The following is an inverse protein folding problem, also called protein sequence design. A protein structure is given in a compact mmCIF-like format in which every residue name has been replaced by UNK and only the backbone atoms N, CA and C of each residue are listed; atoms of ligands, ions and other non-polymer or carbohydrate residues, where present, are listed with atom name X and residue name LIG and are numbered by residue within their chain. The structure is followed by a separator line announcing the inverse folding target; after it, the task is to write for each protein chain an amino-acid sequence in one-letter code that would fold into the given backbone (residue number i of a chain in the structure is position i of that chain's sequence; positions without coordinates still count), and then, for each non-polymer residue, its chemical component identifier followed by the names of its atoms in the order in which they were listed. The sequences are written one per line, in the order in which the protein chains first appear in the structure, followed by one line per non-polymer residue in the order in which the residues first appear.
data_IF_430110935552
#
_entry.id   IF_430110935552
#
_cell.length_a   1.000
_cell.length_b   1.000
_cell.length_c   1.000
_cell.angle_alpha   90.00
_cell.angle_beta   90.00
_cell.angle_gamma   90.00
#
_symmetry.space_group_name_H-M   'P 1'
#
loop_
_entity.id
_entity.type
_entity.pdbx_description
1 polymer ?
#
# COMPACT_ATOMS: atom_id res chain seq x y z
N UNK A 1 12.55 -28.39 -0.05
CA UNK A 1 12.26 -27.57 0.81
C UNK A 1 13.14 -26.37 1.42
N UNK A 2 12.61 -25.64 0.75
CA UNK A 2 12.95 -24.42 0.93
C UNK A 2 12.21 -23.65 -0.12
N UNK A 3 11.37 -23.40 -0.11
CA UNK A 3 10.23 -22.40 -0.76
C UNK A 3 9.47 -21.44 0.22
N UNK A 4 9.00 -22.32 0.79
CA UNK A 4 7.99 -21.21 1.87
C UNK A 4 7.97 -20.13 2.78
N UNK A 5 9.64 -19.98 2.67
CA UNK A 5 10.10 -19.04 3.96
C UNK A 5 10.01 -17.42 3.20
N UNK A 6 9.51 -17.20 2.24
CA UNK A 6 9.94 -16.00 1.53
C UNK A 6 8.01 -15.63 1.56
N UNK A 7 6.83 -16.05 1.68
CA UNK A 7 5.56 -15.79 1.38
C UNK A 7 5.29 -15.53 3.05
N UNK A 8 6.25 -16.19 4.46
CA UNK A 8 6.07 -15.50 5.45
C UNK A 8 6.09 -14.74 5.91
N UNK A 9 7.53 -14.12 5.52
CA UNK A 9 8.64 -12.85 5.91
C UNK A 9 7.67 -11.84 5.32
N UNK A 10 6.97 -11.93 4.53
CA UNK A 10 5.90 -10.57 3.54
C UNK A 10 4.89 -10.33 4.53
N UNK A 11 4.72 -11.52 5.33
CA UNK A 11 4.12 -10.86 6.45
C UNK A 11 3.75 -10.84 7.84
N UNK A 12 5.09 -11.15 8.06
CA UNK A 12 5.48 -10.51 9.37
C UNK A 12 6.42 -9.40 9.28
N UNK A 13 6.44 -8.57 8.10
CA UNK A 13 7.33 -7.51 8.11
C UNK A 13 6.31 -6.32 8.19
N UNK A 14 4.85 -6.25 8.48
CA UNK A 14 4.38 -5.24 8.75
C UNK A 14 4.67 -5.14 10.12
N UNK A 15 5.31 -5.59 11.30
CA UNK A 15 5.66 -4.81 12.50
C UNK A 15 7.12 -3.88 12.08
N UNK A 16 6.48 -2.56 12.14
CA UNK A 16 7.52 -1.61 12.91
C UNK A 16 7.83 -1.27 11.75
N UNK A 17 7.45 -0.42 10.67
CA UNK A 17 8.34 0.46 9.83
C UNK A 17 9.20 1.51 10.47
N UNK A 18 10.72 1.89 9.96
CA UNK A 18 11.39 2.29 10.74
C UNK A 18 10.93 3.57 11.16
N UNK A 19 11.05 4.35 12.19
CA UNK A 19 10.09 5.79 12.98
C UNK A 19 10.97 6.93 11.05
N UNK A 20 11.99 6.57 10.58
CA UNK A 20 12.21 7.40 9.74
C UNK A 20 12.12 7.47 8.69
N UNK A 21 11.26 6.41 8.42
CA UNK A 21 10.25 6.20 7.35
C UNK A 21 8.99 7.29 7.11
N UNK A 22 8.40 7.06 8.50
CA UNK A 22 7.82 7.85 8.75
C UNK A 22 7.89 9.68 8.92
N UNK A 23 9.14 9.69 9.37
CA UNK A 23 9.90 11.20 9.60
C UNK A 23 9.47 11.84 8.03
N UNK A 24 10.08 10.82 6.77
CA UNK A 24 9.84 11.48 6.04
C UNK A 24 8.98 11.29 5.04
N UNK A 25 7.83 10.34 5.12
CA UNK A 25 6.73 10.66 5.06
C UNK A 25 5.98 11.93 5.53
N UNK A 26 6.20 12.56 6.93
CA UNK A 26 5.54 14.01 7.54
C UNK A 26 6.13 14.86 6.73
N UNK A 27 7.43 14.93 6.40
CA UNK A 27 8.07 15.93 5.30
C UNK A 27 7.65 15.54 3.90
N UNK A 28 6.75 15.35 3.47
CA UNK A 28 5.79 15.13 2.28
C UNK A 28 4.46 15.51 2.52
N UNK A 29 3.87 15.43 3.74
CA UNK A 29 3.05 15.70 4.40
C UNK A 29 2.74 17.37 4.44
N UNK A 30 4.01 18.00 5.31
CA UNK A 30 3.81 19.39 5.48
C UNK A 30 4.12 20.17 4.05
N UNK A 31 4.79 19.68 3.33
CA UNK A 31 5.22 20.15 1.64
C UNK A 31 3.60 20.25 1.14
N UNK A 32 3.28 19.27 1.25
CA UNK A 32 1.37 19.49 1.01
C UNK A 32 0.65 20.13 1.00
N UNK A 33 0.36 20.43 2.69
CA UNK A 33 -0.17 20.85 2.99
C UNK A 33 0.50 22.98 3.14
N UNK A 34 1.70 22.72 2.94
CA UNK A 34 1.51 24.48 2.41
C UNK A 34 1.43 24.54 0.78
N UNK A 35 1.66 23.20 -0.04
CA UNK A 35 1.25 23.51 -1.20
C UNK A 35 -0.20 24.35 -1.25
N UNK A 36 -0.84 22.89 -0.28
CA UNK A 36 -2.86 23.20 -0.55
C UNK A 36 -3.33 24.33 -0.07
N UNK A 37 -2.68 25.00 0.77
CA UNK A 37 -2.94 26.68 1.22
C UNK A 37 -2.96 27.54 -0.14
N UNK A 38 -2.27 27.07 -0.81
CA UNK A 38 -2.03 28.30 -2.33
C UNK A 38 -2.93 27.63 -3.19
N UNK A 39 -2.87 26.03 -3.93
CA UNK A 39 -3.55 26.13 -4.86
C UNK A 39 -4.87 25.10 -4.69
N UNK A 40 -5.16 25.27 -3.48
CA UNK A 40 -6.47 24.15 -3.17
C UNK A 40 -6.23 22.54 -2.68
N UNK A 41 -6.89 21.86 -1.87
CA UNK A 41 -6.99 20.68 -1.66
C UNK A 41 -6.88 19.62 -2.86
N UNK A 42 -7.89 20.14 -3.38
CA UNK A 42 -8.24 18.72 -5.05
C UNK A 42 -7.19 18.85 -5.89
N UNK A 43 -6.81 20.48 -6.21
CA UNK A 43 -5.44 20.46 -7.00
C UNK A 43 -3.91 19.69 -6.72
N UNK A 44 -3.69 19.88 -5.26
CA UNK A 44 -2.73 19.36 -4.39
C UNK A 44 -2.53 17.36 -4.45
N UNK A 45 -4.16 17.11 -3.63
CA UNK A 45 -3.91 15.97 -4.16
C UNK A 45 -3.89 15.00 -5.21
N UNK A 46 -4.03 15.88 -6.37
CA UNK A 46 -3.88 15.45 -7.86
C UNK A 46 -2.04 15.41 -8.19
N UNK A 47 -1.88 16.32 -7.57
CA UNK A 47 -0.09 16.90 -7.94
C UNK A 47 0.85 15.58 -6.97
N UNK A 48 -0.02 15.43 -5.83
CA UNK A 48 0.80 14.29 -4.98
C UNK A 48 0.85 12.85 -5.53
N UNK A 49 -0.47 12.55 -5.82
CA UNK A 49 -0.65 11.06 -6.45
C UNK A 49 0.24 10.95 -8.01
N UNK A 50 0.38 11.94 -8.85
CA UNK A 50 1.49 12.37 -10.06
C UNK A 50 2.73 12.38 -9.74
N UNK A 51 3.31 12.91 -8.54
CA UNK A 51 4.45 12.90 -8.39
C UNK A 51 4.94 11.73 -7.81
N UNK A 52 4.40 10.98 -6.98
CA UNK A 52 4.30 9.18 -6.45
C UNK A 52 4.62 8.54 -7.56
N UNK A 53 3.46 8.52 -8.51
CA UNK A 53 3.97 7.91 -10.10
C UNK A 53 5.24 8.12 -10.71
N UNK A 54 5.13 9.31 -10.55
CA UNK A 54 6.35 9.51 -11.41
C UNK A 54 7.92 9.13 -10.56
N UNK A 55 8.13 9.15 -9.65
CA UNK A 55 9.24 8.59 -8.63
C UNK A 55 8.64 7.25 -8.59
N UNK A 56 7.46 6.28 -8.02
CA UNK A 56 7.95 4.68 -8.60
C UNK A 56 8.11 4.36 -9.61
N UNK A 57 7.41 4.86 -11.27
CA UNK A 57 7.88 4.60 -12.35
C UNK A 57 9.72 4.61 -12.70
N UNK A 58 10.06 5.79 -12.21
CA UNK A 58 11.46 5.80 -11.61
C UNK A 58 12.45 5.15 -11.41
N UNK A 59 11.71 4.43 -10.13
CA UNK A 59 12.54 3.12 -9.40
C UNK A 59 11.98 1.72 -10.45
N UNK A 60 11.01 1.56 -10.38
CA UNK A 60 10.94 0.36 -11.33
C UNK A 60 11.85 -0.07 -12.69
N UNK A 61 12.02 1.44 -13.46
CA UNK A 61 12.78 1.50 -14.80
C UNK A 61 14.18 1.41 -14.67
N UNK A 62 14.11 1.91 -13.11
CA UNK A 62 15.97 1.93 -12.45
C UNK A 62 15.67 -0.09 -12.28
N UNK A 63 15.14 -0.94 -11.80
CA UNK A 63 15.30 -1.99 -11.20
C UNK A 63 14.99 -3.03 -12.13
N UNK A 64 14.10 -2.70 -13.40
CA UNK A 64 13.84 -4.05 -14.33
C UNK A 64 14.28 -4.49 -15.46
N UNK A 65 15.48 -3.60 -15.50
CA UNK A 65 16.59 -3.38 -16.76
C UNK A 65 15.60 -3.78 -18.13
N UNK A 66 16.32 -4.89 -19.11
CA UNK A 66 16.07 -5.35 -20.20
C UNK A 66 14.12 -5.46 -19.77
N UNK A 67 13.60 -6.14 -18.79
CA UNK A 67 12.32 -7.01 -19.08
C UNK A 67 11.32 -5.76 -18.93
N UNK A 68 11.45 -4.70 -18.64
CA UNK A 68 10.02 -3.52 -18.56
C UNK A 68 8.96 -3.43 -19.27
N UNK A 69 9.03 -3.87 -20.22
CA UNK A 69 8.02 -4.67 -21.03
C UNK A 69 7.11 -5.73 -20.76
N UNK A 70 7.28 -6.99 -19.92
CA UNK A 70 7.29 -8.32 -19.68
C UNK A 70 6.33 -7.71 -18.37
N UNK A 71 7.05 -6.92 -17.08
CA UNK A 71 6.83 -6.64 -16.15
C UNK A 71 6.05 -5.36 -15.92
N UNK A 72 5.52 -4.91 -16.97
CA UNK A 72 4.76 -3.53 -16.78
C UNK A 72 3.57 -4.10 -16.37
N UNK A 73 3.07 -4.85 -16.41
CA UNK A 73 1.44 -5.38 -15.94
C UNK A 73 1.60 -5.64 -14.51
N UNK A 74 2.42 -6.55 -14.15
CA UNK A 74 2.93 -6.85 -12.62
C UNK A 74 3.26 -5.63 -12.17
N UNK A 75 3.67 -4.52 -12.75
CA UNK A 75 4.08 -3.44 -11.47
C UNK A 75 2.49 -2.80 -11.55
N UNK A 76 1.90 -2.54 -12.58
CA UNK A 76 1.03 -1.55 -12.17
C UNK A 76 -0.08 -2.00 -11.40
N UNK A 77 -0.56 -3.41 -11.51
CA UNK A 77 -1.39 -4.11 -10.36
C UNK A 77 -0.65 -4.33 -8.96
N UNK A 78 0.44 -4.11 -8.90
CA UNK A 78 1.33 -4.11 -7.25
C UNK A 78 0.75 -2.40 -6.64
N UNK A 79 1.27 -2.10 -7.98
CA UNK A 79 0.98 -0.59 -7.28
C UNK A 79 -0.33 0.03 -6.65
N UNK A 80 -0.84 -0.08 -7.37
CA UNK A 80 -2.46 0.11 -7.65
C UNK A 80 -3.14 -0.54 -6.34
N UNK A 81 -2.79 -2.23 -6.08
CA UNK A 81 -3.11 -2.64 -4.84
C UNK A 81 -2.57 -2.02 -3.47
N UNK A 82 -1.75 -1.69 -4.27
CA UNK A 82 -0.58 -0.96 -2.49
C UNK A 82 -1.43 0.11 -2.36
N UNK A 83 -1.45 0.88 -3.04
CA UNK A 83 -2.57 2.14 -3.08
C UNK A 83 -3.54 2.13 -2.42
N UNK A 84 -4.34 1.17 -2.92
CA UNK A 84 -5.64 0.78 -2.63
C UNK A 84 -5.70 -0.02 -0.96
N UNK A 85 -4.80 -0.47 -0.39
CA UNK A 85 -4.89 -1.08 0.59
C UNK A 85 -4.13 -0.16 1.60
N UNK A 86 -3.31 1.17 0.94
CA UNK A 86 -3.01 1.97 2.54
C UNK A 86 -3.95 3.14 2.65
N UNK A 87 -4.79 3.39 1.09
CA UNK A 87 -6.42 3.94 1.45
C UNK A 87 -7.46 3.30 2.53
N UNK A 88 -7.60 2.19 2.45
CA UNK A 88 -8.51 1.41 3.03
C UNK A 88 -8.15 1.50 4.32
N UNK A 89 -6.64 0.97 4.49
CA UNK A 89 -6.16 1.43 6.19
C UNK A 89 -6.39 3.27 6.99
N UNK A 90 -6.07 4.11 5.76
CA UNK A 90 -6.30 5.27 6.32
C UNK A 90 -7.78 5.81 6.68
N UNK A 91 -8.40 5.03 5.64
CA UNK A 91 -10.25 5.64 5.97
C UNK A 91 -10.42 5.10 7.19
N UNK A 92 -10.39 3.59 7.02
CA UNK A 92 -10.74 2.82 8.28
C UNK A 92 -10.34 3.46 9.88
N UNK A 93 -9.18 3.77 9.45
CA UNK A 93 -8.39 4.93 10.78
C UNK A 93 -9.27 5.99 11.43
N UNK A 94 -9.45 6.68 9.84
CA UNK A 94 -9.75 8.06 10.30
C UNK A 94 -11.14 7.89 10.72
N UNK A 95 -12.07 7.16 9.98
CA UNK A 95 -13.69 6.58 10.49
C UNK A 95 -13.90 6.54 11.76
N UNK A 96 -13.32 5.00 12.20
CA UNK A 96 -12.95 5.27 13.58
C UNK A 96 -12.37 6.02 14.49
N UNK A 97 -11.29 6.87 14.44
CA UNK A 97 -10.78 8.09 15.00
C UNK A 97 -12.10 9.37 15.21
N UNK A 98 -12.64 9.48 14.07
CA UNK A 98 -13.68 10.36 13.67
C UNK A 98 -15.26 10.08 14.50
N UNK A 99 -15.42 8.43 15.07
CA UNK A 99 -16.96 8.05 15.00
C UNK A 99 -17.92 7.73 13.76
N UNK A 100 -17.42 7.70 12.57
CA UNK A 100 -17.74 7.67 11.40
C UNK A 100 -17.87 6.43 10.94
N UNK A 101 -19.07 6.03 10.03
CA UNK A 101 -19.10 5.11 9.35
C UNK A 101 -18.57 4.86 7.85
N UNK A 102 -17.48 4.16 7.78
CA UNK A 102 -17.15 4.79 6.24
C UNK A 102 -16.74 3.74 5.13
N UNK A 103 -17.99 2.58 5.86
CA UNK A 103 -18.70 1.47 4.94
C UNK A 103 -18.00 0.18 5.73
N UNK A 104 -17.86 -1.31 4.93
CA UNK A 104 -17.05 -2.57 5.10
C UNK A 104 -15.70 -2.16 4.71
N UNK A 105 -14.43 -2.64 5.43
CA UNK A 105 -13.05 -2.93 5.03
C UNK A 105 -12.64 -3.65 3.83
N UNK A 106 -12.55 -3.32 2.84
CA UNK A 106 -11.96 -4.36 2.04
C UNK A 106 -11.25 -5.23 2.49
N UNK A 107 -10.09 -4.79 3.45
CA UNK A 107 -8.91 -5.14 3.78
C UNK A 107 -9.82 -6.72 4.75
N UNK A 108 -10.76 -5.93 5.33
CA UNK A 108 -11.24 -7.13 6.70
C UNK A 108 -11.72 -8.31 5.73
N UNK A 109 -12.09 -7.77 4.67
CA UNK A 109 -12.89 -9.36 3.47
C UNK A 109 -11.98 -10.23 3.22
N UNK A 110 -10.71 -9.38 2.44
CA UNK A 110 -8.65 -10.15 2.55
C UNK A 110 -8.51 -11.00 3.16
N UNK A 111 -8.81 -10.36 4.86
CA UNK A 111 -7.73 -10.86 5.94
C UNK A 111 -8.94 -12.23 6.15
N UNK A 112 -10.08 -12.01 6.14
CA UNK A 112 -10.85 -13.46 6.01
C UNK A 112 -10.96 -14.48 5.15
N UNK A 113 -10.22 -14.06 3.99
CA UNK A 113 -10.28 -14.77 2.96
C UNK A 113 -8.69 -15.78 2.86
N UNK A 114 -7.95 -15.08 3.46
CA UNK A 114 -6.97 -15.70 3.99
C UNK A 114 -6.56 -16.75 5.23
N UNK A 115 -7.42 -16.21 6.14
CA UNK A 115 -7.35 -16.66 7.32
C UNK A 115 -8.25 -18.42 6.54
N UNK A 116 -9.30 -18.56 6.05
CA UNK A 116 -10.27 -19.08 5.75
C UNK A 116 -9.37 -20.44 4.62
N UNK A 117 -8.35 -19.72 3.61
CA UNK A 117 -7.49 -20.46 2.89
C UNK A 117 -6.50 -21.01 3.36
N UNK A 118 -6.05 -20.43 4.99
CA UNK A 118 -5.45 -21.05 5.92
C UNK A 118 -6.15 -22.52 6.17
N UNK A 119 -6.98 -22.00 7.05
CA UNK A 119 -7.89 -23.31 7.60
C UNK A 119 -7.81 -24.83 7.10
N UNK A 120 -8.40 -23.86 5.50
CA UNK A 120 -8.64 -25.39 4.45
C UNK A 120 -7.27 -26.10 4.24
N UNK A 121 -6.11 -25.27 4.04
CA UNK A 121 -4.85 -26.17 4.04
C UNK A 121 -4.43 -26.82 4.70
N UNK A 122 -4.84 -26.38 6.53
CA UNK A 122 -4.35 -27.56 7.83
C UNK A 122 -5.06 -28.56 7.67
N UNK A 123 -6.45 -28.64 6.91
CA UNK A 123 -7.28 -29.95 7.04
C UNK A 123 -6.93 -31.13 5.42
N UNK A 124 -6.39 -30.14 5.13
CA UNK A 124 -6.08 -31.49 3.60
C UNK A 124 -4.40 -31.98 3.58
N UNK A 125 -3.62 -31.51 4.73
CA UNK A 125 -2.32 -31.95 5.21
C UNK A 125 -2.32 -33.01 6.24
N UNK A 126 -3.46 -33.67 7.14
CA UNK A 126 -3.84 -34.47 7.76
C UNK A 126 -4.60 -35.74 7.15
#
# INVERSE_FOLDING_TARGET
MTDDTQGQQAAQQQNELDPKFFAVVNEYLELTNKHSKEHGLKRISMASLYAAARFNVHTFMSAAGANVAAERQDFLNYMTKLYRTMLNEHLDGLGHERGVNVGESELQAEIDRQAAARAAQENTGA
#
